data_IF_135469147442
#
_entry.id   IF_135469147442
#
_cell.length_a   1.000
_cell.length_b   1.000
_cell.length_c   1.000
_cell.angle_alpha   90.00
_cell.angle_beta   90.00
_cell.angle_gamma   90.00
#
_symmetry.space_group_name_H-M   'P 1'
#
loop_
_entity.id
_entity.type
_entity.pdbx_description
1 polymer ?
#
# COMPACT_ATOMS: atom_id res chain seq x y z
N UNK A 1 27.26 12.76 -2.56
CA UNK A 1 25.78 12.00 -2.54
C UNK A 1 24.23 12.92 -2.09
N UNK A 2 24.12 13.19 -2.98
CA UNK A 2 22.80 14.56 -2.54
C UNK A 2 22.09 13.60 -1.62
N UNK A 3 21.76 13.49 -0.97
CA UNK A 3 20.36 12.95 0.29
C UNK A 3 19.30 13.87 -0.57
N UNK A 4 18.26 13.00 -0.69
CA UNK A 4 17.34 13.93 -1.32
C UNK A 4 16.55 14.82 -0.20
N UNK A 5 16.30 16.22 -0.32
CA UNK A 5 15.93 17.12 0.42
C UNK A 5 14.43 16.78 1.11
N UNK A 6 14.67 16.33 2.15
CA UNK A 6 13.08 15.94 2.67
C UNK A 6 12.84 16.63 3.73
N UNK A 7 11.86 17.50 3.82
CA UNK A 7 11.07 18.56 4.49
C UNK A 7 11.35 17.76 5.92
N UNK A 8 11.86 18.36 7.20
CA UNK A 8 11.16 18.43 8.24
C UNK A 8 9.94 18.51 8.73
N UNK A 9 9.10 17.88 9.87
CA UNK A 9 7.99 17.98 10.67
C UNK A 9 8.25 19.27 10.84
N UNK A 10 7.42 20.35 10.95
CA UNK A 10 7.73 21.34 11.58
C UNK A 10 7.30 21.74 13.07
N UNK A 11 7.80 20.55 14.13
CA UNK A 11 7.12 20.50 15.46
C UNK A 11 6.64 21.87 15.74
N UNK A 12 7.73 23.00 16.07
CA UNK A 12 7.54 24.27 16.64
C UNK A 12 6.12 25.06 15.75
N UNK A 13 5.58 24.53 15.03
CA UNK A 13 4.80 24.95 14.33
C UNK A 13 3.09 24.26 14.77
N UNK A 14 3.19 23.61 15.62
CA UNK A 14 2.04 23.26 16.02
C UNK A 14 1.70 23.10 17.90
N UNK A 15 2.43 23.88 18.57
CA UNK A 15 2.30 24.19 20.22
C UNK A 15 1.12 24.59 20.56
N UNK A 16 -0.08 24.39 19.57
CA UNK A 16 -1.45 24.16 20.12
C UNK A 16 -1.92 22.96 20.19
N UNK A 17 -1.27 21.67 19.41
CA UNK A 17 -1.96 20.20 19.60
C UNK A 17 -0.79 19.60 19.85
N UNK A 18 -1.23 18.39 20.29
CA UNK A 18 0.02 16.74 20.72
C UNK A 18 0.05 16.24 19.41
N UNK A 19 1.18 15.55 18.87
CA UNK A 19 1.67 14.73 18.43
C UNK A 19 1.61 13.39 18.95
N UNK A 20 0.78 12.33 18.42
CA UNK A 20 0.95 11.35 18.81
C UNK A 20 0.87 10.29 18.14
N UNK A 21 1.75 9.37 18.31
CA UNK A 21 2.45 7.82 17.48
C UNK A 21 1.77 6.72 18.03
N UNK A 22 0.23 6.43 17.72
CA UNK A 22 -0.30 4.82 17.74
C UNK A 22 0.32 3.70 17.09
N UNK A 23 1.22 2.41 18.32
CA UNK A 23 1.54 1.49 17.82
C UNK A 23 0.26 0.67 17.97
N UNK A 24 -0.07 -0.19 17.02
CA UNK A 24 -0.76 -1.31 17.29
C UNK A 24 -0.17 -2.74 16.81
N UNK A 25 0.37 -4.06 17.98
CA UNK A 25 0.80 -4.76 17.84
C UNK A 25 -0.15 -5.87 17.66
N UNK A 26 0.36 -7.02 16.41
CA UNK A 26 -0.42 -8.03 16.52
C UNK A 26 -0.50 -8.94 17.84
N UNK A 27 -1.71 -10.05 18.28
CA UNK A 27 -1.47 -11.09 19.01
C UNK A 27 -0.31 -11.55 19.16
N UNK A 28 -0.73 -11.99 20.72
CA UNK A 28 0.61 -13.86 20.59
C UNK A 28 0.61 -14.63 19.33
N UNK A 29 -1.07 -14.92 18.92
CA UNK A 29 -0.94 -15.81 18.13
C UNK A 29 -0.92 -15.55 16.99
N UNK A 30 -0.85 -14.46 15.87
CA UNK A 30 0.27 -14.30 15.02
C UNK A 30 1.60 -14.60 15.19
N UNK A 31 2.14 -14.77 16.18
CA UNK A 31 3.99 -14.97 16.33
C UNK A 31 4.14 -16.65 16.80
N UNK A 32 3.55 -17.41 17.79
CA UNK A 32 3.55 -18.65 17.85
C UNK A 32 2.21 -19.41 18.32
N UNK A 33 2.37 -20.35 18.13
CA UNK A 33 0.71 -21.51 18.78
C UNK A 33 1.62 -21.93 20.47
N UNK A 34 2.67 -21.31 20.89
CA UNK A 34 3.19 -22.05 21.86
C UNK A 34 2.31 -21.46 23.16
N UNK A 35 2.14 -21.48 24.38
CA UNK A 35 1.52 -21.42 25.25
C UNK A 35 2.13 -20.42 26.21
N UNK A 36 3.21 -20.42 25.86
CA UNK A 36 4.08 -19.35 26.66
C UNK A 36 3.91 -18.22 26.80
N UNK A 37 3.62 -16.91 26.95
CA UNK A 37 3.11 -15.71 27.01
C UNK A 37 4.48 -15.05 26.47
N UNK A 38 4.51 -14.47 25.54
CA UNK A 38 5.62 -13.51 24.59
C UNK A 38 5.38 -12.01 25.35
N UNK A 39 6.49 -11.68 25.80
CA UNK A 39 6.81 -9.89 26.03
C UNK A 39 7.41 -9.26 25.23
N UNK A 40 6.89 -8.17 25.27
CA UNK A 40 7.94 -7.05 24.32
C UNK A 40 8.45 -6.25 25.40
N UNK A 41 9.54 -6.84 25.57
CA UNK A 41 10.53 -6.05 26.87
C UNK A 41 10.95 -4.58 26.58
N UNK A 42 11.14 -4.53 25.03
CA UNK A 42 11.67 -2.67 24.42
C UNK A 42 11.11 -2.86 23.28
N UNK A 43 10.45 -1.46 22.88
CA UNK A 43 10.31 -0.30 22.04
C UNK A 43 10.99 0.82 22.13
N UNK A 44 11.52 1.34 21.51
CA UNK A 44 12.43 2.65 21.52
C UNK A 44 11.46 3.44 19.97
N UNK A 45 11.85 4.78 19.55
CA UNK A 45 11.38 5.24 18.52
C UNK A 45 12.32 6.22 18.47
N UNK A 46 13.31 5.95 17.25
CA UNK A 46 14.50 6.82 17.08
C UNK A 46 14.12 7.92 16.58
N UNK A 47 14.27 9.21 16.59
CA UNK A 47 13.84 10.66 16.04
C UNK A 47 15.20 11.43 15.42
N UNK A 48 15.13 11.89 14.64
CA UNK A 48 16.26 12.74 14.00
C UNK A 48 15.74 14.09 13.97
N UNK A 49 15.96 14.86 15.27
CA UNK A 49 15.95 16.33 15.78
C UNK A 49 16.65 17.65 14.96
N UNK A 50 16.33 18.26 14.77
CA UNK A 50 17.31 19.57 14.20
C UNK A 50 16.55 20.48 15.62
N UNK A 51 17.60 20.91 16.10
CA UNK A 51 17.59 22.36 17.15
C UNK A 51 17.89 23.26 16.11
N UNK A 52 17.02 24.43 16.13
CA UNK A 52 16.75 25.65 15.29
C UNK A 52 17.15 26.70 16.32
N UNK A 53 17.17 28.11 16.34
CA UNK A 53 17.19 28.96 16.73
C UNK A 53 16.25 29.74 17.13
N UNK A 54 16.33 30.88 18.30
CA UNK A 54 15.16 31.08 18.52
C UNK A 54 14.13 32.16 17.60
N UNK A 55 15.18 32.72 16.73
CA UNK A 55 14.37 33.92 15.71
C UNK A 55 14.25 32.89 14.31
N UNK A 56 14.61 32.03 14.00
CA UNK A 56 13.86 30.81 13.51
C UNK A 56 12.22 30.16 13.69
N UNK A 57 13.07 29.61 15.34
CA UNK A 57 11.42 28.89 15.58
C UNK A 57 10.24 30.13 15.83
N UNK A 58 10.38 31.38 16.08
CA UNK A 58 9.44 32.33 15.83
C UNK A 58 9.22 32.79 14.26
N UNK A 59 9.73 32.51 13.63
CA UNK A 59 9.68 32.16 12.24
C UNK A 59 8.75 31.13 11.95
N UNK A 60 9.24 30.34 11.59
CA UNK A 60 8.18 28.85 11.67
C UNK A 60 7.05 28.89 12.33
N UNK A 61 6.69 29.05 13.57
CA UNK A 61 5.56 29.35 14.67
C UNK A 61 4.17 30.15 14.02
N UNK A 62 4.97 31.53 13.64
CA UNK A 62 3.88 33.02 13.18
C UNK A 62 3.56 32.86 11.67
N UNK A 63 4.40 32.08 11.05
CA UNK A 63 3.83 32.05 9.65
C UNK A 63 3.17 30.50 9.03
N UNK A 64 2.56 30.60 7.64
CA UNK A 64 1.72 29.71 7.21
C UNK A 64 2.65 28.77 6.04
N UNK A 65 2.93 27.26 6.89
CA UNK A 65 3.66 26.47 6.05
C UNK A 65 2.81 25.73 5.17
N UNK A 66 3.37 25.01 4.28
CA UNK A 66 2.52 23.66 3.55
C UNK A 66 3.53 22.68 3.24
N UNK A 67 3.14 21.84 3.75
CA UNK A 67 3.48 20.16 3.22
C UNK A 67 2.86 19.34 2.42
N UNK A 68 3.53 18.81 1.04
CA UNK A 68 3.17 18.20 0.71
C UNK A 68 4.28 16.61 0.57
N UNK A 69 2.83 16.06 1.22
CA UNK A 69 3.59 14.52 1.71
C UNK A 69 2.85 13.81 1.00
N UNK A 70 3.58 12.38 0.43
CA UNK A 70 3.01 10.91 0.34
C UNK A 70 2.27 10.49 1.56
N UNK A 71 1.14 9.77 1.01
CA UNK A 71 0.61 8.83 1.93
C UNK A 71 0.02 7.58 1.93
N UNK A 72 -0.05 6.39 2.27
CA UNK A 72 -0.31 4.95 1.73
C UNK A 72 -1.77 4.29 2.62
N UNK A 73 -3.02 4.25 1.74
CA UNK A 73 -3.88 4.63 2.24
C UNK A 73 -4.05 3.00 1.77
N UNK A 74 -4.90 1.85 2.72
CA UNK A 74 -5.96 1.05 2.42
C UNK A 74 -7.28 1.22 1.62
N UNK A 75 -7.51 0.16 0.94
CA UNK A 75 -8.84 0.40 0.22
C UNK A 75 -9.70 -0.63 0.65
N UNK A 76 -11.14 -0.56 0.61
CA UNK A 76 -11.58 -1.85 1.23
C UNK A 76 -11.07 -3.07 0.34
N UNK A 77 -11.21 -4.03 0.32
CA UNK A 77 -11.08 -5.50 0.09
C UNK A 77 -12.03 -6.24 -0.64
N UNK A 78 -11.82 -6.73 -1.44
CA UNK A 78 -12.86 -7.37 -2.27
C UNK A 78 -12.77 -9.15 -2.48
N UNK A 79 -13.74 -9.95 -1.80
CA UNK A 79 -13.99 -11.32 -1.74
C UNK A 79 -13.92 -11.91 -3.13
N UNK A 80 -13.07 -12.95 -3.36
CA UNK A 80 -13.44 -13.53 -4.52
C UNK A 80 -13.68 -14.85 -3.94
N UNK A 81 -15.03 -15.75 -4.59
CA UNK A 81 -15.22 -16.86 -4.55
C UNK A 81 -14.62 -18.34 -5.55
N UNK A 82 -13.95 -19.17 -4.73
CA UNK A 82 -13.37 -19.77 -5.89
C UNK A 82 -13.89 -20.49 -7.18
N UNK A 83 -13.29 -20.54 -8.18
CA UNK A 83 -14.11 -20.20 -10.02
C UNK A 83 -14.13 -19.48 -10.07
N UNK A 84 -14.37 -17.98 -9.75
CA UNK A 84 -14.69 -17.02 -9.86
C UNK A 84 -13.75 -16.37 -10.90
N UNK A 85 -13.77 -16.34 -12.52
CA UNK A 85 -12.69 -15.59 -13.49
C UNK A 85 -13.07 -13.87 -13.44
N UNK A 86 -14.19 -13.10 -13.07
CA UNK A 86 -14.32 -11.81 -13.26
C UNK A 86 -14.32 -11.06 -12.05
N UNK A 87 -13.42 -10.39 -11.41
CA UNK A 87 -14.04 -9.53 -10.58
C UNK A 87 -13.71 -7.82 -10.65
N UNK A 88 -14.41 -7.27 -10.12
CA UNK A 88 -14.61 -5.66 -10.51
C UNK A 88 -14.30 -5.46 -8.95
N UNK A 89 -13.40 -4.21 -8.86
CA UNK A 89 -13.92 -3.75 -7.36
C UNK A 89 -13.83 -2.63 -8.03
N UNK A 90 -14.93 -1.46 -7.27
CA UNK A 90 -14.83 0.17 -7.67
C UNK A 90 -13.77 0.93 -6.56
N UNK A 91 -13.29 1.99 -7.63
CA UNK A 91 -11.79 2.91 -7.39
C UNK A 91 -12.65 4.11 -6.76
N UNK A 92 -12.68 4.03 -4.62
CA UNK A 92 -12.87 5.41 -4.29
C UNK A 92 -11.96 5.77 -3.34
N UNK A 93 -10.99 6.01 -3.95
CA UNK A 93 -9.85 6.94 -2.95
C UNK A 93 -10.94 8.42 -3.11
N UNK A 94 -10.40 8.75 -1.85
CA UNK A 94 -10.58 10.47 -1.96
C UNK A 94 -9.63 11.27 -2.21
N UNK A 95 -8.54 11.09 -2.36
CA UNK A 95 -7.03 12.00 -2.01
C UNK A 95 -6.47 11.47 -3.35
N UNK A 96 -5.90 12.82 -4.25
CA UNK A 96 -5.29 11.90 -5.03
C UNK A 96 -3.93 11.27 -5.10
N UNK A 97 -3.96 10.58 -5.94
CA UNK A 97 -3.64 9.00 -6.53
C UNK A 97 -2.26 8.79 -7.15
N UNK A 98 -1.08 8.82 -6.88
CA UNK A 98 0.37 8.38 -7.40
C UNK A 98 0.15 7.28 -8.05
N UNK A 99 -0.09 6.06 -7.38
CA UNK A 99 0.00 4.79 -7.55
C UNK A 99 -0.80 3.76 -6.99
N UNK A 100 -1.91 2.90 -7.81
CA UNK A 100 -2.66 1.90 -7.20
C UNK A 100 -0.94 0.37 -7.03
N UNK A 101 -1.61 0.02 -6.33
CA UNK A 101 -0.69 -1.44 -6.09
C UNK A 101 -1.73 -2.49 -5.04
N UNK A 102 -1.83 -3.45 -5.92
CA UNK A 102 -2.30 -5.15 -5.53
C UNK A 102 -2.00 -5.98 -5.31
N UNK A 103 -2.91 -7.26 -4.68
CA UNK A 103 -2.50 -8.55 -4.66
C UNK A 103 -3.74 -9.21 -4.43
N UNK A 104 -3.48 -11.04 -4.51
CA UNK A 104 -4.50 -11.45 -3.85
C UNK A 104 -3.90 -12.28 -2.95
N UNK A 105 -4.62 -12.54 -1.66
CA UNK A 105 -4.12 -13.24 -0.92
C UNK A 105 -5.34 -14.78 -0.92
N UNK A 106 -4.98 -15.58 -0.66
CA UNK A 106 -5.48 -17.31 -0.29
C UNK A 106 -6.44 -16.76 0.96
N UNK A 107 -7.94 -17.09 0.92
CA UNK A 107 -8.61 -16.55 2.04
C UNK A 107 -8.04 -17.50 3.62
N UNK A 108 -7.63 -18.49 3.27
CA UNK A 108 -7.27 -19.51 4.62
C UNK A 108 -6.14 -18.91 5.31
N UNK A 109 -5.47 -17.67 4.54
CA UNK A 109 -4.02 -17.14 5.07
C UNK A 109 -4.41 -15.58 5.45
N UNK A 110 -5.89 -15.29 5.19
CA UNK A 110 -5.94 -13.77 5.70
C UNK A 110 -6.31 -13.74 7.86
N UNK A 111 -6.50 -14.72 8.41
CA UNK A 111 -6.55 -14.50 9.79
C UNK A 111 -5.04 -14.35 10.11
N UNK A 112 -5.39 -13.28 10.72
CA UNK A 112 -4.07 -12.72 11.79
C UNK A 112 -4.09 -12.76 12.50
N UNK A 113 -5.10 -13.55 13.07
CA UNK A 113 -5.14 -14.23 14.71
C UNK A 113 -4.59 -15.50 15.32
N UNK A 114 -4.66 -16.27 13.94
CA UNK A 114 -4.16 -18.29 13.91
C UNK A 114 -2.76 -18.24 13.37
N UNK A 115 -1.77 -18.74 14.48
CA UNK A 115 -1.08 -19.28 13.87
C UNK A 115 -1.10 -21.06 13.22
N UNK A 116 -0.86 -20.88 11.65
CA UNK A 116 -0.51 -21.83 11.14
C UNK A 116 0.54 -22.92 11.43
N UNK A 117 1.06 -23.76 12.50
CA UNK A 117 2.34 -23.78 12.55
C UNK A 117 1.99 -24.89 12.10
N UNK A 118 2.72 -25.35 10.86
CA UNK A 118 2.55 -26.75 10.41
C UNK A 118 4.19 -27.60 11.00
N UNK A 119 3.84 -28.52 11.17
CA UNK A 119 4.45 -29.65 12.08
C UNK A 119 5.98 -29.44 10.99
N UNK A 120 6.35 -29.74 9.67
CA UNK A 120 7.18 -29.68 9.17
C UNK A 120 8.26 -28.42 8.88
N UNK A 121 9.13 -28.24 8.90
CA UNK A 121 10.08 -26.94 8.53
C UNK A 121 9.31 -26.67 7.18
N UNK A 122 8.51 -26.94 6.08
CA UNK A 122 8.55 -26.35 4.71
C UNK A 122 7.42 -25.55 5.21
N UNK A 123 6.45 -25.85 5.69
CA UNK A 123 5.09 -24.86 6.51
C UNK A 123 5.22 -23.96 7.24
N UNK A 124 6.11 -22.92 6.56
CA UNK A 124 6.52 -21.61 7.63
C UNK A 124 5.19 -20.62 7.12
N UNK A 125 4.54 -20.47 8.27
CA UNK A 125 3.16 -19.60 8.28
C UNK A 125 3.34 -18.14 7.62
N UNK A 126 4.67 -17.83 8.22
CA UNK A 126 4.95 -16.53 7.39
C UNK A 126 4.88 -16.46 6.06
N UNK A 127 5.80 -17.50 5.70
CA UNK A 127 5.33 -17.48 4.34
C UNK A 127 4.33 -17.34 3.63
N UNK A 128 3.03 -18.31 4.00
CA UNK A 128 2.08 -18.44 3.49
C UNK A 128 1.23 -17.35 3.84
N UNK A 129 1.34 -16.21 4.87
CA UNK A 129 0.76 -15.20 4.79
C UNK A 129 0.93 -14.07 3.56
N UNK A 130 2.58 -14.29 3.16
CA UNK A 130 2.98 -13.83 2.26
C UNK A 130 2.66 -13.99 0.89
N UNK A 131 2.13 -15.74 0.84
CA UNK A 131 2.18 -16.22 -0.62
C UNK A 131 1.21 -15.63 -1.72
N UNK A 132 1.23 -15.11 -2.33
CA UNK A 132 0.42 -14.38 -3.32
C UNK A 132 0.70 -14.72 -4.69
N UNK A 133 0.73 -16.21 -4.53
CA UNK A 133 0.73 -17.09 -5.66
C UNK A 133 -0.75 -17.72 -5.40
N UNK A 134 -0.38 -18.89 -6.52
CA UNK A 134 -2.02 -19.53 -6.56
C UNK A 134 -1.84 -20.99 -6.21
N UNK A 135 -0.62 -21.06 -5.71
CA UNK A 135 0.28 -22.59 -5.00
C UNK A 135 -0.81 -22.51 -3.43
N UNK A 136 -0.53 -23.62 -3.13
CA UNK A 136 -0.90 -23.61 -1.57
C UNK A 136 0.30 -23.18 -0.95
N UNK A 137 1.30 -23.87 -0.92
CA UNK A 137 2.47 -23.71 -0.38
C UNK A 137 3.34 -22.51 -1.27
N UNK A 138 3.64 -21.63 0.19
CA UNK A 138 4.51 -21.12 -0.58
C UNK A 138 5.83 -21.42 -1.00
N UNK A 139 6.64 -20.92 -2.57
CA UNK A 139 8.11 -20.99 -2.89
C UNK A 139 8.35 -19.37 -3.42
N UNK A 140 9.54 -19.33 -3.70
CA UNK A 140 9.94 -18.50 -4.51
C UNK A 140 9.90 -18.51 -6.01
N UNK A 141 9.52 -19.92 -6.68
CA UNK A 141 9.31 -19.79 -8.06
C UNK A 141 8.31 -20.27 -8.01
N UNK A 142 7.02 -20.52 -7.05
CA UNK A 142 5.61 -19.96 -7.03
C UNK A 142 5.37 -18.73 -7.49
N UNK A 143 5.84 -17.67 -6.72
CA UNK A 143 5.53 -16.64 -7.64
C UNK A 143 5.61 -16.00 -8.43
N UNK A 144 7.20 -16.61 -9.26
CA UNK A 144 7.12 -16.61 -10.73
C UNK A 144 6.10 -16.91 -12.04
N UNK A 145 5.86 -18.07 -11.82
CA UNK A 145 5.22 -18.88 -12.55
C UNK A 145 3.65 -19.18 -12.24
N UNK A 146 3.55 -18.61 -11.06
CA UNK A 146 1.81 -19.06 -10.43
C UNK A 146 1.18 -18.15 -9.69
N UNK A 147 0.78 -16.92 -10.71
CA UNK A 147 0.31 -15.96 -10.30
C UNK A 147 -1.14 -16.17 -10.69
N UNK A 148 -1.84 -15.83 -9.55
CA UNK A 148 -3.20 -15.81 -9.76
C UNK A 148 -4.01 -14.66 -10.61
N UNK A 149 -3.70 -14.41 -11.08
CA UNK A 149 -4.47 -12.86 -11.85
C UNK A 149 -3.90 -13.29 -13.41
N UNK A 150 -4.53 -13.59 -13.95
CA UNK A 150 -4.46 -13.72 -15.69
C UNK A 150 -4.21 -12.22 -16.44
N UNK A 151 -5.09 -11.32 -16.04
CA UNK A 151 -4.90 -9.94 -16.72
C UNK A 151 -5.93 -9.24 -15.87
N UNK A 152 -5.60 -7.82 -15.89
CA UNK A 152 -6.36 -7.01 -15.28
C UNK A 152 -6.59 -5.48 -16.37
N UNK A 153 -7.63 -4.65 -15.81
CA UNK A 153 -8.06 -3.54 -16.66
C UNK A 153 -8.36 -2.39 -15.88
N UNK A 154 -8.21 -1.34 -16.00
CA UNK A 154 -8.66 -0.09 -15.09
C UNK A 154 -9.31 0.79 -15.83
N UNK A 155 -10.45 0.87 -15.63
CA UNK A 155 -12.03 2.11 -16.17
C UNK A 155 -11.38 3.48 -15.18
N UNK A 156 -11.72 4.26 -15.99
CA UNK A 156 -11.69 5.95 -15.20
C UNK A 156 -12.77 6.17 -16.53
N UNK A 157 -14.09 6.78 -15.54
CA UNK A 157 -15.29 7.12 -15.98
C UNK A 157 -15.01 6.12 -17.22
N UNK A 158 -15.21 5.08 -17.04
CA UNK A 158 -15.33 4.34 -18.81
C UNK A 158 -14.60 3.95 -19.80
N UNK A 159 -13.40 5.13 -19.62
CA UNK A 159 -12.24 4.67 -20.08
C UNK A 159 -11.45 3.33 -19.97
N UNK A 160 -11.03 3.43 -20.63
CA UNK A 160 -9.64 2.00 -20.27
C UNK A 160 -8.69 2.64 -20.12
N UNK A 161 -7.79 2.09 -19.37
CA UNK A 161 -6.18 2.53 -18.98
C UNK A 161 -5.67 1.54 -18.33
N UNK A 162 -4.39 1.07 -18.84
CA UNK A 162 -4.35 1.61 -20.03
C UNK A 162 -4.95 1.05 -21.54
N UNK A 163 -5.14 2.01 -22.60
CA UNK A 163 -5.76 1.16 -23.90
C UNK A 163 -5.17 0.32 -24.45
N UNK A 164 -4.81 -1.11 -23.44
CA UNK A 164 -3.93 -1.80 -24.10
C UNK A 164 -4.67 -2.97 -23.89
N UNK A 165 -5.00 -3.60 -25.05
CA UNK A 165 -6.18 -4.87 -25.35
C UNK A 165 -4.72 -5.87 -24.46
N UNK A 166 -5.51 -6.84 -23.62
CA UNK A 166 -4.94 -8.27 -23.08
C UNK A 166 -3.48 -7.50 -22.18
N UNK A 167 -3.87 -6.36 -21.00
CA UNK A 167 -2.89 -5.92 -20.21
C UNK A 167 -2.65 -7.58 -19.29
N UNK A 168 -1.75 -7.92 -19.47
CA UNK A 168 -1.59 -9.43 -18.21
C UNK A 168 -0.88 -9.16 -17.37
N UNK A 169 -0.99 -10.16 -16.21
CA UNK A 169 -0.20 -10.14 -15.29
C UNK A 169 1.39 -9.23 -15.32
N UNK A 170 2.18 -9.90 -16.32
CA UNK A 170 3.50 -9.50 -15.99
C UNK A 170 3.51 -7.52 -16.62
N UNK A 171 2.15 -7.20 -17.33
CA UNK A 171 2.33 -5.80 -17.55
C UNK A 171 2.36 -5.06 -15.85
N UNK A 172 1.62 -5.54 -14.99
CA UNK A 172 1.54 -4.84 -14.01
C UNK A 172 2.83 -4.85 -12.90
N UNK A 173 3.30 -6.15 -13.22
CA UNK A 173 4.14 -6.80 -12.50
C UNK A 173 5.67 -6.24 -12.58
N UNK A 174 5.88 -5.88 -13.91
CA UNK A 174 7.13 -5.57 -13.97
C UNK A 174 7.42 -4.47 -15.23
N UNK A 175 6.44 -3.93 -16.24
CA UNK A 175 6.84 -2.86 -16.98
C UNK A 175 6.30 -1.97 -16.57
N UNK A 176 5.44 -1.69 -15.85
CA UNK A 176 5.18 -0.78 -14.74
C UNK A 176 5.77 -0.31 -13.89
N UNK A 177 6.21 -0.75 -12.95
CA UNK A 177 7.48 -0.51 -11.84
C UNK A 177 8.82 -0.25 -12.77
N UNK A 178 9.00 -0.96 -13.93
CA UNK A 178 10.30 -0.51 -14.41
C UNK A 178 10.36 0.93 -15.40
N UNK A 179 9.13 1.40 -16.09
CA UNK A 179 9.05 2.38 -16.91
C UNK A 179 8.55 3.45 -15.64
N UNK A 180 8.53 3.31 -14.85
CA UNK A 180 7.67 4.54 -13.33
C UNK A 180 8.87 4.48 -12.11
N UNK A 181 10.30 3.69 -12.89
CA UNK A 181 11.23 3.56 -11.60
C UNK A 181 10.90 3.31 -10.30
N UNK A 182 9.90 2.58 -10.05
CA UNK A 182 9.62 1.31 -8.86
C UNK A 182 10.74 0.40 -8.69
N UNK A 183 10.75 -0.42 -7.67
CA UNK A 183 11.47 -1.30 -7.50
C UNK A 183 10.46 -2.62 -8.10
N UNK A 184 11.37 -3.72 -8.47
CA UNK A 184 10.50 -4.92 -9.13
C UNK A 184 10.07 -5.64 -7.58
N UNK A 185 9.03 -5.77 -7.66
CA UNK A 185 8.50 -6.59 -6.41
C UNK A 185 8.98 -8.59 -6.79
N UNK A 186 9.31 -8.82 -6.29
CA UNK A 186 9.43 -10.30 -5.81
C UNK A 186 8.03 -11.34 -5.75
N UNK A 187 7.23 -10.47 -5.33
CA UNK A 187 6.23 -11.54 -4.94
C UNK A 187 4.82 -10.87 -6.03
N UNK A 188 4.23 -11.74 -6.26
CA UNK A 188 2.97 -11.28 -7.24
C UNK A 188 2.09 -9.93 -6.57
N UNK A 189 2.80 -8.86 -6.22
CA UNK A 189 2.33 -7.19 -6.16
C UNK A 189 2.43 -7.19 -7.78
N UNK A 190 1.32 -6.31 -7.95
CA UNK A 190 0.94 -5.59 -9.20
C UNK A 190 0.69 -4.31 -8.88
N UNK A 191 1.23 -3.69 -10.15
CA UNK A 191 1.44 -1.82 -9.87
C UNK A 191 0.60 -1.17 -10.79
N UNK A 192 0.14 0.05 -10.91
CA UNK A 192 -0.40 0.80 -12.19
C UNK A 192 0.14 2.67 -11.37
N UNK A 193 0.65 2.86 -12.26
CA UNK A 193 1.09 4.76 -11.97
C UNK A 193 0.75 5.28 -12.54
N UNK A 194 0.14 6.57 -12.03
CA UNK A 194 -0.59 7.68 -12.85
C UNK A 194 0.52 8.53 -12.63
N UNK A 195 1.31 8.74 -12.09
CA UNK A 195 2.25 9.50 -11.87
C UNK A 195 3.84 9.41 -12.56
N UNK A 196 4.54 9.87 -13.34
CA UNK A 196 5.69 9.68 -14.21
C UNK A 196 6.69 9.46 -13.42
N UNK A 197 7.26 10.01 -12.24
CA UNK A 197 7.87 9.45 -11.01
C UNK A 197 7.52 9.61 -9.62
N UNK A 198 7.10 8.01 -9.55
CA UNK A 198 6.00 7.67 -7.71
C UNK A 198 6.88 7.91 -7.11
N UNK A 199 8.35 7.43 -6.91
CA UNK A 199 9.19 7.87 -6.03
C UNK A 199 9.73 9.23 -5.60
N UNK A 200 9.64 10.11 -6.30
CA UNK A 200 9.63 11.21 -6.33
C UNK A 200 8.72 12.09 -4.95
N UNK A 201 9.39 12.90 -3.90
CA UNK A 201 8.15 13.49 -3.01
C UNK A 201 7.76 14.60 -3.98
N UNK A 202 8.48 15.48 -4.78
CA UNK A 202 7.50 16.05 -6.02
C UNK A 202 6.83 15.83 -6.46
N UNK A 203 5.49 16.35 -6.83
CA UNK A 203 4.78 15.71 -8.06
C UNK A 203 4.94 15.66 -9.05
N UNK A 204 4.68 15.02 -9.73
CA UNK A 204 4.68 14.21 -11.06
C UNK A 204 3.63 13.76 -11.67
N UNK A 205 2.36 14.54 -11.62
CA UNK A 205 1.31 13.94 -11.81
C UNK A 205 0.44 12.92 -10.98
N UNK A 206 -0.67 12.49 -11.31
CA UNK A 206 -1.61 12.03 -10.30
C UNK A 206 -2.64 12.24 -10.79
N UNK A 207 -4.49 11.01 -10.66
CA UNK A 207 -5.29 11.02 -10.74
C UNK A 207 -6.27 11.31 -9.53
N UNK A 208 -7.12 12.53 -9.63
CA UNK A 208 -7.99 12.88 -8.70
C UNK A 208 -9.51 12.30 -8.77
N UNK A 209 -9.56 10.89 -7.92
CA UNK A 209 -10.53 10.06 -7.82
C UNK A 209 -11.71 10.79 -7.48
N UNK A 210 -11.27 11.79 -6.36
CA UNK A 210 -12.94 12.88 -5.87
C UNK A 210 -13.63 13.75 -7.08
N UNK A 211 -13.19 13.84 -8.43
CA UNK A 211 -13.85 14.05 -9.38
C UNK A 211 -14.29 12.80 -10.17
N UNK A 212 -14.22 11.85 -9.67
CA UNK A 212 -14.44 10.74 -10.78
C UNK A 212 -15.50 9.96 -10.51
N UNK A 213 -16.65 9.33 -10.92
CA UNK A 213 -17.65 8.88 -10.72
C UNK A 213 -17.64 7.20 -10.46
N UNK A 214 -17.63 7.06 -9.61
CA UNK A 214 -17.50 5.77 -8.52
C UNK A 214 -17.78 4.53 -9.53
N UNK A 215 -18.96 4.07 -9.69
CA UNK A 215 -19.78 3.33 -10.61
C UNK A 215 -18.77 2.73 -11.85
N UNK A 216 -18.18 4.11 -12.74
CA UNK A 216 -17.79 4.13 -13.39
C UNK A 216 -15.84 3.78 -13.94
N UNK A 217 -15.63 4.13 -12.56
CA UNK A 217 -13.78 4.02 -12.33
C UNK A 217 -13.86 2.55 -11.80
N UNK A 218 -13.35 1.83 -12.18
CA UNK A 218 -13.61 0.29 -11.39
C UNK A 218 -11.79 -0.66 -12.07
N UNK A 219 -11.44 -1.49 -11.19
CA UNK A 219 -10.38 -2.26 -11.32
C UNK A 219 -11.14 -3.47 -11.51
N UNK A 220 -10.91 -4.01 -13.03
CA UNK A 220 -11.44 -5.10 -13.48
C UNK A 220 -10.50 -6.18 -13.90
N UNK A 221 -10.72 -7.29 -12.75
CA UNK A 221 -9.34 -8.39 -12.89
C UNK A 221 -9.86 -9.59 -13.85
N UNK A 222 -9.40 -10.31 -14.62
CA UNK A 222 -9.76 -11.12 -15.01
C UNK A 222 -8.64 -12.61 -13.94
N UNK A 223 -9.20 -13.34 -13.14
CA UNK A 223 -8.42 -14.33 -12.11
C UNK A 223 -8.04 -15.36 -13.45
N UNK A 224 -7.08 -16.46 -13.31
CA UNK A 224 -6.61 -17.49 -13.95
C UNK A 224 -7.37 -19.17 -13.39
N UNK A 225 -8.39 -19.46 -14.91
CA UNK A 225 -8.81 -20.09 -14.79
C UNK A 225 -8.17 -21.59 -14.01
N UNK A 226 -8.96 -22.54 -13.02
CA UNK A 226 -8.88 -23.63 -12.33
C UNK A 226 -8.48 -23.16 -11.05
N UNK A 227 -8.50 -21.93 -10.46
CA UNK A 227 -8.12 -21.57 -9.22
C UNK A 227 -9.75 -22.25 -8.27
N UNK A 228 -8.87 -23.19 -7.15
CA UNK A 228 -9.98 -23.65 -5.95
C UNK A 228 -9.54 -23.76 -5.24
N UNK A 229 -9.33 -22.15 -4.45
CA UNK A 229 -9.17 -21.57 -3.44
C UNK A 229 -9.74 -20.20 -3.57
N UNK A 230 -10.70 -20.03 -2.34
CA UNK A 230 -11.20 -18.27 -2.65
C UNK A 230 -9.85 -17.23 -2.18
N UNK A 231 -10.01 -16.19 -2.72
CA UNK A 231 -9.54 -15.25 -2.73
C UNK A 231 -9.59 -14.09 -2.37
N UNK A 232 -9.04 -12.64 -1.27
CA UNK A 232 -9.33 -11.58 -0.68
C UNK A 232 -8.36 -10.60 -2.10
N UNK A 233 -8.93 -9.77 -2.46
CA UNK A 233 -8.13 -8.44 -3.42
C UNK A 233 -7.69 -7.44 -2.47
N UNK A 234 -6.24 -7.34 -2.30
CA UNK A 234 -6.11 -6.26 -1.14
C UNK A 234 -5.66 -5.01 -2.39
N UNK A 235 -5.97 -4.20 -2.44
CA UNK A 235 -5.58 -2.61 -2.57
C UNK A 235 -5.54 -1.56 -1.70
N UNK A 236 -3.84 -1.59 -2.14
CA UNK A 236 -3.07 0.25 -1.65
C UNK A 236 -2.85 1.30 -2.66
N UNK A 237 -3.21 2.24 -1.93
CA UNK A 237 -3.17 3.71 -3.05
C UNK A 237 -1.92 4.25 -2.52
N UNK A 238 -0.99 5.00 -3.07
CA UNK A 238 -0.51 6.33 -2.67
C UNK A 238 -0.55 7.26 -3.56
N UNK A 239 -0.77 8.10 -2.68
CA UNK A 239 -1.75 9.84 -2.62
C UNK A 239 -0.70 10.87 -2.58
N UNK A 240 -0.76 12.14 -2.46
CA UNK A 240 -0.92 13.29 -2.06
C UNK A 240 -1.37 13.59 -0.75
N UNK A 241 -1.01 14.01 0.41
CA UNK A 241 -1.67 14.72 1.06
C UNK A 241 -0.61 15.84 1.94
N UNK A 242 -1.86 17.06 1.74
CA UNK A 242 -1.28 18.64 1.72
C UNK A 242 -1.68 18.67 3.58
N UNK A 243 -0.51 18.90 4.21
CA UNK A 243 -0.17 19.66 5.58
C UNK A 243 -0.50 21.09 5.61
N UNK A 244 -1.50 22.01 6.05
CA UNK A 244 -1.44 23.03 6.29
C UNK A 244 -0.86 23.00 7.56
N UNK A 245 0.44 24.05 7.80
CA UNK A 245 0.64 24.48 9.51
C UNK A 245 0.31 26.13 9.48
N UNK A 246 -0.55 26.66 10.20
CA UNK A 246 -1.08 27.83 10.65
C UNK A 246 -1.16 28.29 12.13
N UNK A 247 -1.20 28.98 12.46
CA UNK A 247 -1.28 29.55 14.17
C UNK A 247 -1.34 28.58 15.43
N UNK A 248 0.02 27.60 15.03
CA UNK A 248 -0.02 26.33 16.39
C UNK A 248 -0.60 25.43 15.76
N UNK A 249 -1.33 25.60 14.69
CA UNK A 249 -2.21 24.06 14.26
C UNK A 249 -2.23 23.64 12.66
N UNK A 250 -2.17 22.05 12.86
CA UNK A 250 -2.02 21.33 11.93
C UNK A 250 -3.41 21.29 11.16
N UNK A 251 -3.83 21.37 10.13
CA UNK A 251 -4.43 20.87 9.29
C UNK A 251 -4.77 20.20 7.99
N UNK A 252 -5.19 18.57 7.79
CA UNK A 252 -5.37 18.64 6.58
C UNK A 252 -5.75 18.65 5.46
N UNK A 253 -5.75 18.95 4.23
CA UNK A 253 -6.20 19.15 3.20
C UNK A 253 -6.25 17.84 1.96
#
# INVERSE_FOLDING_TARGET
TNKPNRPYFPTCAIHKQKLEFIFEFHKQSFFTNETDTLSLDNFDIITEEITIEPSERMYIAGKKHILITDIVKKHPTLDIDAGTINAKLELIPQTPVKTLNWFFRQKPFEDENTYEGGTTLRSNVFANRYNFSSNVEYSVISEFYNPPMEKAKIFVNGEDMPNIQNCKHNYYKYIVPFTSRLSRPLRNIYTYAFSMNPINVEPSGMLDFSQLQSNRTVLDVTMKEGLTSDYTLHLYYVGYQTFIFENGVMTLV
#
